data_IF_630518270955
#
_entry.id   IF_630518270955
#
_cell.length_a   1.000
_cell.length_b   1.000
_cell.length_c   1.000
_cell.angle_alpha   90.00
_cell.angle_beta   90.00
_cell.angle_gamma   90.00
#
_symmetry.space_group_name_H-M   'P 1'
#
loop_
_entity.id
_entity.type
_entity.pdbx_description
1 polymer ?
#
# COMPACT_ATOMS: atom_id res chain seq x y z
N UNK A 1 -4.40 26.10 -5.00
CA UNK A 1 -4.92 25.23 -4.04
C UNK A 1 -5.18 24.10 -4.91
N UNK A 2 -4.82 22.73 -5.15
CA UNK A 2 -4.89 21.97 -5.79
C UNK A 2 -5.56 20.43 -5.61
N UNK A 3 -5.92 20.50 -3.91
CA UNK A 3 -6.89 19.73 -3.19
C UNK A 3 -7.77 20.41 -2.08
N UNK A 4 -8.82 19.55 -1.54
CA UNK A 4 -9.60 20.25 -0.42
C UNK A 4 -9.63 19.01 0.60
N UNK A 5 -9.05 18.88 1.95
CA UNK A 5 -9.68 18.22 2.77
C UNK A 5 -10.91 18.01 2.82
N UNK A 6 -11.42 16.58 3.31
CA UNK A 6 -12.97 16.57 3.52
C UNK A 6 -12.85 15.19 4.54
N UNK A 7 -13.67 15.15 4.82
CA UNK A 7 -13.42 13.86 5.99
C UNK A 7 -13.60 12.45 5.36
N UNK A 8 -13.62 11.42 6.14
CA UNK A 8 -14.14 9.94 5.49
C UNK A 8 -15.49 9.78 5.03
N UNK A 9 -16.09 10.24 5.11
CA UNK A 9 -17.59 9.50 4.91
C UNK A 9 -17.54 10.52 3.47
N UNK A 10 -17.56 11.75 3.30
CA UNK A 10 -17.34 12.57 2.24
C UNK A 10 -16.57 11.65 1.47
N UNK A 11 -15.20 11.53 1.59
CA UNK A 11 -14.56 10.96 0.69
C UNK A 11 -14.91 9.93 -0.02
N UNK A 12 -15.35 8.72 0.89
CA UNK A 12 -15.98 7.76 0.57
C UNK A 12 -16.91 7.97 -1.09
N UNK A 13 -18.12 8.72 -0.48
CA UNK A 13 -18.75 8.99 -1.41
C UNK A 13 -18.74 9.64 -2.36
N UNK A 14 -17.65 10.91 -2.29
CA UNK A 14 -17.54 11.43 -3.53
C UNK A 14 -16.55 10.92 -4.72
N UNK A 15 -15.55 10.44 -4.05
CA UNK A 15 -14.27 9.82 -5.09
C UNK A 15 -14.92 8.79 -6.26
N UNK A 16 -14.51 8.97 -7.58
CA UNK A 16 -14.62 8.13 -8.12
C UNK A 16 -13.01 6.81 -8.49
N UNK A 17 -11.99 7.40 -7.66
CA UNK A 17 -10.57 6.64 -7.51
C UNK A 17 -10.04 7.12 -6.22
N UNK A 18 -9.42 6.04 -5.14
CA UNK A 18 -9.09 6.76 -4.10
C UNK A 18 -7.65 5.75 -4.41
N UNK A 19 -6.62 6.52 -3.71
CA UNK A 19 -5.24 6.06 -3.55
C UNK A 19 -4.86 6.16 -2.34
N UNK A 20 -4.18 5.06 -1.39
CA UNK A 20 -3.88 4.51 -0.05
C UNK A 20 -2.25 5.17 -0.17
N UNK A 21 -2.24 6.70 0.64
CA UNK A 21 -0.75 7.18 0.80
C UNK A 21 -0.45 6.87 2.76
N UNK A 22 -0.90 6.35 3.28
CA UNK A 22 -1.08 6.34 4.91
C UNK A 22 0.37 5.75 5.44
N UNK A 23 0.59 5.32 6.19
CA UNK A 23 1.13 4.20 7.31
C UNK A 23 0.39 3.02 7.56
N UNK A 24 0.52 2.07 7.63
CA UNK A 24 -0.29 0.88 8.44
C UNK A 24 0.24 1.22 10.17
N UNK A 25 -1.22 1.59 10.88
CA UNK A 25 -1.31 1.70 12.25
C UNK A 25 -2.33 1.13 13.10
N UNK A 26 -2.69 0.59 13.63
CA UNK A 26 -3.79 0.10 14.17
C UNK A 26 -4.94 0.85 14.35
N UNK A 27 -5.33 2.07 14.33
CA UNK A 27 -6.08 2.79 13.89
C UNK A 27 -6.44 2.72 12.14
N UNK A 28 -5.32 2.35 11.05
CA UNK A 28 -6.13 2.51 9.76
C UNK A 28 -5.86 0.86 9.33
N UNK A 29 -6.11 0.03 10.49
CA UNK A 29 -5.98 -1.38 9.89
C UNK A 29 -7.66 -2.10 9.16
N UNK A 30 -7.20 -2.31 8.18
CA UNK A 30 -8.43 -2.34 7.54
C UNK A 30 -9.34 -1.54 7.09
N UNK A 31 -8.71 -0.20 6.85
CA UNK A 31 -9.87 0.80 6.15
C UNK A 31 -10.28 0.76 5.15
N UNK A 32 -10.11 -0.03 4.20
CA UNK A 32 -11.13 -0.40 3.56
C UNK A 32 -11.26 -2.28 3.57
N UNK A 33 -12.53 -1.93 3.94
CA UNK A 33 -13.38 -3.17 3.80
C UNK A 33 -14.66 -2.75 3.67
N UNK A 34 -15.51 -4.48 3.54
CA UNK A 34 -17.04 -4.19 3.27
C UNK A 34 -18.07 -3.25 3.65
N UNK A 35 -17.43 -2.50 5.23
CA UNK A 35 -18.57 -1.52 5.64
C UNK A 35 -17.97 -0.29 4.67
N UNK A 36 -16.96 0.21 4.08
CA UNK A 36 -16.63 1.46 3.50
C UNK A 36 -16.58 1.11 2.03
N UNK A 37 -16.37 0.09 1.54
CA UNK A 37 -15.81 -0.48 0.18
C UNK A 37 -18.04 0.40 -0.04
N UNK A 38 -18.82 -0.57 0.70
CA UNK A 38 -20.52 -0.23 0.28
C UNK A 38 -21.07 1.37 0.11
N UNK A 39 -19.57 2.13 1.18
CA UNK A 39 -20.32 4.15 0.85
C UNK A 39 -20.02 4.61 -0.30
N UNK A 40 -19.05 3.56 -1.01
CA UNK A 40 -18.47 4.33 -2.29
C UNK A 40 -19.05 3.85 -3.66
N UNK A 41 -18.48 4.59 -4.58
CA UNK A 41 -19.58 5.12 -5.69
C UNK A 41 -19.38 3.44 -6.49
N UNK A 42 -20.64 2.99 -7.13
CA UNK A 42 -20.13 1.70 -7.71
C UNK A 42 -19.31 1.67 -9.00
N UNK A 43 -17.98 1.34 -9.15
CA UNK A 43 -17.27 0.88 -10.18
C UNK A 43 -16.19 2.02 -9.43
N UNK A 44 -15.57 2.28 -8.34
CA UNK A 44 -14.98 2.55 -7.63
C UNK A 44 -13.48 2.24 -8.13
N UNK A 45 -12.67 2.92 -8.48
CA UNK A 45 -10.80 2.30 -8.61
C UNK A 45 -10.23 2.60 -7.45
N UNK A 46 -9.74 1.56 -6.63
CA UNK A 46 -8.82 1.96 -5.60
C UNK A 46 -7.12 1.64 -5.71
N UNK A 47 -6.48 2.12 -5.54
CA UNK A 47 -5.09 1.98 -5.43
C UNK A 47 -4.13 2.10 -4.18
N UNK A 48 -3.57 0.63 -4.06
CA UNK A 48 -2.73 0.95 -3.28
C UNK A 48 -1.35 0.86 -2.66
N UNK A 49 -0.34 1.52 -2.50
CA UNK A 49 0.66 1.52 -2.81
C UNK A 49 1.57 1.77 -1.49
N UNK A 50 1.00 1.87 -0.34
CA UNK A 50 1.68 1.88 1.27
C UNK A 50 1.59 1.04 1.89
N UNK A 51 0.47 0.22 2.71
CA UNK A 51 0.34 -1.01 3.33
C UNK A 51 -0.56 -2.30 2.69
N UNK A 52 -0.54 -3.41 3.01
CA UNK A 52 -1.16 -4.56 2.33
C UNK A 52 -2.22 -4.44 3.47
N UNK A 53 -2.51 -4.08 4.74
CA UNK A 53 -2.87 -4.37 5.39
C UNK A 53 -4.14 -3.10 6.13
N UNK A 54 -3.74 -1.53 5.02
CA UNK A 54 -4.65 -1.23 4.68
C UNK A 54 -6.27 -1.21 4.26
N UNK A 55 -5.82 -2.37 3.63
CA UNK A 55 -7.09 -2.85 3.03
C UNK A 55 -7.38 -4.44 3.29
N UNK A 56 -8.84 -4.59 3.43
CA UNK A 56 -9.19 -6.36 3.55
C UNK A 56 -8.77 -7.21 2.26
N UNK A 57 -8.24 -8.21 2.26
CA UNK A 57 -7.92 -8.75 0.76
C UNK A 57 -8.99 -9.50 0.52
N UNK A 58 -10.23 -10.04 1.81
CA UNK A 58 -11.25 -10.89 0.96
C UNK A 58 -12.21 -9.47 1.07
N UNK A 59 -12.23 -8.38 1.59
CA UNK A 59 -13.49 -7.31 1.37
C UNK A 59 -13.29 -6.57 0.01
N UNK A 60 -11.97 -7.02 -0.92
CA UNK A 60 -11.55 -6.43 -2.25
C UNK A 60 -12.06 -7.46 -3.15
N UNK A 61 -11.74 -8.70 -2.69
CA UNK A 61 -12.38 -10.28 -3.74
C UNK A 61 -13.88 -9.58 -3.98
N UNK A 62 -14.66 -9.62 -2.68
CA UNK A 62 -16.09 -9.50 -2.60
C UNK A 62 -16.42 -8.40 -3.96
N UNK A 63 -15.78 -7.52 -3.42
CA UNK A 63 -15.63 -6.08 -3.98
C UNK A 63 -15.76 -6.18 -5.65
N UNK A 64 -14.66 -7.11 -5.92
CA UNK A 64 -14.56 -7.37 -7.76
C UNK A 64 -15.67 -8.11 -8.13
N UNK A 65 -15.96 -8.96 -7.31
CA UNK A 65 -17.08 -10.03 -8.05
C UNK A 65 -17.97 -9.52 -8.39
N UNK A 66 -18.65 -9.01 -7.12
CA UNK A 66 -20.18 -7.77 -7.43
C UNK A 66 -20.06 -6.54 -8.21
N UNK A 67 -18.99 -6.61 -8.69
CA UNK A 67 -18.74 -5.53 -9.15
C UNK A 67 -19.06 -4.12 -8.91
N UNK A 68 -18.73 -3.88 -7.24
CA UNK A 68 -18.36 -2.35 -6.32
C UNK A 68 -17.36 -2.03 -7.07
N UNK A 69 -16.45 -2.59 -6.75
CA UNK A 69 -15.17 -2.18 -7.51
C UNK A 69 -14.68 -2.32 -8.84
N UNK A 70 -14.81 -1.44 -9.24
CA UNK A 70 -14.41 -1.57 -11.34
C UNK A 70 -13.26 -1.55 -11.22
N UNK A 71 -11.75 -1.63 -10.61
CA UNK A 71 -10.49 -1.82 -10.68
C UNK A 71 -9.49 -1.78 -9.80
N UNK A 72 -8.48 -2.60 -9.94
CA UNK A 72 -7.45 -2.59 -8.41
C UNK A 72 -5.95 -2.35 -8.87
N UNK A 73 -5.56 -1.49 -8.19
CA UNK A 73 -3.86 -0.95 -8.47
C UNK A 73 -3.36 -1.70 -7.03
N UNK A 74 -2.64 -2.84 -6.76
CA UNK A 74 -2.11 -3.30 -5.65
C UNK A 74 -0.67 -3.62 -5.93
N UNK A 75 0.03 -2.90 -5.53
CA UNK A 75 1.48 -2.81 -5.25
C UNK A 75 2.07 -3.59 -3.98
N UNK A 76 0.99 -3.56 -3.32
CA UNK A 76 0.69 -4.49 -1.35
C UNK A 76 -0.14 -5.23 -1.77
N UNK A 77 -0.21 -6.57 -1.09
CA UNK A 77 -1.24 -7.01 -0.55
C UNK A 77 -0.80 -7.69 1.39
N UNK A 78 -1.72 -7.83 1.61
CA UNK A 78 -2.08 -8.82 2.93
C UNK A 78 -0.98 -10.13 2.90
N UNK A 79 -0.13 -10.80 3.47
CA UNK A 79 0.34 -11.53 3.47
C UNK A 79 1.41 -11.52 2.28
N UNK A 80 1.80 -10.71 2.17
CA UNK A 80 3.26 -10.43 1.41
C UNK A 80 4.36 -10.94 2.12
N UNK A 81 4.56 -11.08 2.74
CA UNK A 81 6.03 -11.16 3.53
C UNK A 81 6.18 -12.77 3.24
N UNK A 82 7.74 -13.08 2.76
CA UNK A 82 8.43 -14.08 2.43
C UNK A 82 7.64 -14.67 1.46
N UNK A 83 6.95 -13.97 0.32
CA UNK A 83 6.51 -13.68 -1.13
C UNK A 83 6.85 -12.43 -2.09
N UNK A 84 6.87 -11.62 -1.79
CA UNK A 84 7.73 -10.76 -2.60
C UNK A 84 9.14 -10.72 -1.92
N UNK A 85 9.85 -9.78 -2.82
CA UNK A 85 11.44 -9.90 -3.20
C UNK A 85 12.07 -11.10 -2.59
N UNK A 86 11.98 -12.47 -3.12
CA UNK A 86 11.82 -13.67 -2.65
C UNK A 86 12.13 -14.35 -3.99
N UNK A 87 12.91 -15.41 -4.05
CA UNK A 87 13.02 -15.97 -5.26
C UNK A 87 11.92 -17.47 -5.03
N UNK A 88 10.84 -17.05 -5.28
CA UNK A 88 9.84 -18.06 -5.63
C UNK A 88 9.78 -19.18 -7.02
N UNK A 89 10.77 -18.85 -7.72
CA UNK A 89 10.87 -19.72 -9.14
C UNK A 89 10.62 -21.63 -8.94
N UNK A 90 10.67 -21.91 -7.63
CA UNK A 90 10.71 -23.27 -7.50
C UNK A 90 9.75 -23.63 -6.65
N UNK A 91 9.49 -22.64 -5.72
CA UNK A 91 8.15 -22.86 -4.50
C UNK A 91 6.82 -22.53 -5.12
N UNK A 92 5.90 -22.97 -4.61
CA UNK A 92 4.38 -22.77 -4.68
C UNK A 92 3.99 -21.27 -3.49
N UNK A 93 3.45 -20.11 -4.22
CA UNK A 93 2.78 -19.10 -3.51
C UNK A 93 1.73 -19.16 -2.83
N UNK A 94 1.45 -19.41 -1.74
CA UNK A 94 0.54 -20.37 -0.89
C UNK A 94 -0.43 -19.33 0.02
N UNK A 95 -0.39 -17.96 -0.87
CA UNK A 95 -1.32 -17.05 -0.59
C UNK A 95 -2.57 -17.12 -1.61
N UNK A 96 -3.44 -17.92 -1.51
CA UNK A 96 -4.57 -18.05 -2.47
C UNK A 96 -5.30 -17.08 -2.62
N UNK A 97 -5.58 -16.06 -1.83
CA UNK A 97 -6.43 -14.51 -2.01
C UNK A 97 -5.58 -13.89 -3.32
N UNK A 98 -4.02 -13.80 -3.03
CA UNK A 98 -3.46 -12.57 -3.74
C UNK A 98 -3.00 -13.89 -5.63
N UNK A 99 -3.07 -14.78 -5.17
CA UNK A 99 -3.32 -15.73 -6.53
C UNK A 99 -4.41 -15.29 -7.20
N UNK A 100 -5.38 -15.44 -6.77
CA UNK A 100 -7.26 -15.37 -7.12
C UNK A 100 -7.38 -14.27 -7.66
N UNK A 101 -6.64 -12.95 -6.59
CA UNK A 101 -6.40 -11.40 -7.28
C UNK A 101 -5.95 -11.30 -8.66
N UNK A 102 -5.18 -12.10 -8.74
CA UNK A 102 -4.43 -11.80 -10.48
C UNK A 102 -5.03 -12.81 -11.66
N UNK A 103 -5.72 -13.31 -11.06
CA UNK A 103 -7.17 -13.70 -12.30
C UNK A 103 -7.86 -13.08 -12.73
N UNK A 104 -8.42 -11.70 -12.02
CA UNK A 104 -9.09 -10.32 -12.59
C UNK A 104 -8.41 -9.98 -13.59
N UNK A 105 -8.99 -9.21 -14.96
CA UNK A 105 -8.59 -8.76 -15.91
C UNK A 105 -8.58 -7.16 -15.26
N UNK A 106 -9.47 -6.75 -14.48
CA UNK A 106 -9.60 -5.22 -13.67
C UNK A 106 -8.21 -5.29 -12.44
N UNK A 107 -7.43 -6.02 -12.19
CA UNK A 107 -6.58 -6.03 -11.39
C UNK A 107 -5.39 -6.27 -11.26
N UNK A 108 -4.61 -4.86 -11.16
CA UNK A 108 -3.10 -4.58 -11.23
C UNK A 108 -2.36 -4.93 -10.56
N UNK A 109 -1.30 -5.85 -10.39
CA UNK A 109 -0.75 -5.94 -9.30
C UNK A 109 0.54 -5.91 -9.27
N UNK A 110 1.67 -5.56 -8.86
CA UNK A 110 3.15 -5.41 -8.48
C UNK A 110 3.69 -6.21 -6.97
N UNK A 111 5.09 -6.17 -7.27
CA UNK A 111 6.06 -6.51 -5.88
C UNK A 111 6.96 -5.91 -5.31
N UNK A 112 5.88 -4.96 -4.68
CA UNK A 112 5.74 -3.81 -3.86
C UNK A 112 7.33 -2.84 -4.37
N UNK A 113 7.23 -2.48 -5.52
CA UNK A 113 8.12 -1.74 -6.33
C UNK A 113 7.69 -0.34 -6.46
N UNK A 114 6.56 0.29 -6.22
CA UNK A 114 6.45 1.74 -5.90
C UNK A 114 7.54 2.39 -5.68
N UNK A 115 8.41 2.14 -4.86
CA UNK A 115 9.73 3.00 -4.25
C UNK A 115 11.02 3.21 -5.30
N UNK A 116 10.51 1.63 -6.34
CA UNK A 116 11.68 1.13 -7.09
C UNK A 116 12.32 2.38 -8.46
N UNK A 117 12.44 3.78 -7.85
CA UNK A 117 12.74 4.64 -8.70
C UNK A 117 14.50 5.16 -8.73
N UNK A 118 14.78 5.45 -9.57
CA UNK A 118 16.51 6.32 -8.99
C UNK A 118 16.51 7.12 -7.83
N UNK A 119 15.54 7.97 -8.24
CA UNK A 119 15.92 9.03 -7.42
C UNK A 119 15.47 8.21 -6.12
N UNK A 120 14.64 7.68 -5.54
CA UNK A 120 14.11 7.14 -4.49
C UNK A 120 15.67 6.00 -3.93
N UNK A 121 15.79 5.31 -4.76
CA UNK A 121 16.65 4.08 -4.37
C UNK A 121 17.73 4.94 -3.77
N UNK A 122 18.64 5.94 -4.62
CA UNK A 122 19.89 6.78 -4.41
C UNK A 122 19.53 7.52 -3.18
N UNK A 123 18.44 8.14 -2.71
CA UNK A 123 18.12 8.77 -1.77
C UNK A 123 18.35 7.60 -0.33
N UNK A 124 17.40 6.42 -0.44
CA UNK A 124 17.60 5.68 0.70
C UNK A 124 19.26 5.39 0.78
N UNK A 125 19.86 4.88 -0.24
CA UNK A 125 21.44 4.65 -0.25
C UNK A 125 22.17 5.98 0.49
N UNK A 126 22.02 7.27 -0.08
CA UNK A 126 22.60 8.12 0.40
C UNK A 126 22.27 8.80 1.65
N UNK A 127 21.13 8.44 2.21
CA UNK A 127 20.76 8.83 3.92
C UNK A 127 21.52 7.92 4.88
N UNK A 128 21.11 6.62 4.07
CA UNK A 128 21.66 5.57 5.25
C UNK A 128 23.22 5.40 5.59
N UNK A 129 23.97 5.74 4.82
CA UNK A 129 25.70 6.28 4.50
C UNK A 129 25.69 7.52 5.16
N UNK A 130 24.83 8.62 5.19
CA UNK A 130 25.41 9.86 5.87
C UNK A 130 24.68 9.31 7.23
N UNK A 131 23.88 8.59 7.32
CA UNK A 131 23.05 8.34 8.82
C UNK A 131 24.38 7.53 9.96
N UNK A 132 24.84 6.65 9.28
CA UNK A 132 26.27 5.58 9.55
C UNK A 132 27.03 6.78 9.44
N UNK A 133 27.63 7.52 8.75
CA UNK A 133 29.03 8.39 8.79
C UNK A 133 28.80 9.38 10.12
N UNK A 134 27.69 10.00 10.54
CA UNK A 134 27.29 10.76 11.44
C UNK A 134 27.18 9.71 12.96
N UNK A 135 26.53 8.78 12.57
CA UNK A 135 27.04 7.91 13.93
C UNK A 135 28.26 7.47 14.25
N UNK A 136 28.99 6.96 13.41
CA UNK A 136 30.34 6.19 13.59
C UNK A 136 31.45 8.20 13.76
N UNK A 137 30.74 9.40 13.81
CA UNK A 137 31.78 10.45 14.41
C UNK A 137 31.49 10.99 15.32
N UNK A 138 30.62 10.56 15.95
CA UNK A 138 29.14 11.24 17.11
C UNK A 138 29.38 12.61 16.45
N UNK A 139 28.46 12.73 14.98
CA UNK A 139 27.83 14.04 14.52
C UNK A 139 26.40 14.06 15.07
N UNK A 140 25.49 15.05 15.15
CA UNK A 140 24.40 15.21 14.83
C UNK A 140 23.70 14.94 13.79
N UNK A 141 22.76 14.54 13.42
CA UNK A 141 22.13 14.07 12.85
C UNK A 141 20.57 14.61 12.33
N UNK A 142 20.21 14.94 11.40
CA UNK A 142 18.58 15.81 11.65
C UNK A 142 17.35 14.19 11.12
N UNK A 143 17.73 13.43 10.69
CA UNK A 143 16.77 12.16 10.24
C UNK A 143 17.31 11.12 11.55
N UNK A 144 17.79 11.51 12.68
CA UNK A 144 18.50 10.72 13.58
C UNK A 144 16.47 10.07 14.13
N UNK A 145 16.29 9.05 14.39
CA UNK A 145 14.93 8.15 14.92
C UNK A 145 15.18 8.27 16.73
N UNK A 146 16.35 8.61 17.28
CA UNK A 146 16.28 9.15 18.45
C UNK A 146 16.42 10.21 19.12
N UNK A 147 16.29 10.93 18.76
CA UNK A 147 16.62 12.22 19.30
C UNK A 147 15.42 12.88 19.93
N UNK A 148 14.38 12.19 20.01
CA UNK A 148 13.07 12.39 20.68
C UNK A 148 12.77 11.33 21.87
N UNK A 149 13.75 10.38 22.36
CA UNK A 149 13.41 9.12 22.83
C UNK A 149 14.39 9.81 24.07
#
# INVERSE_FOLDING_TARGET
IYATYVDLEQFYQECDIISLHMPYLKSTHHLINDQTISKMKDGIIIINCARGQLCNTESLIRGIENKKIGALGLDVVEGEEGIYHQDMRTDIIKNKNMAYLRQFPNVVMTQHLAFYTDAAVSSMVQLSLNGLWACYNDLDWDNELTKDL
#
